data_IF_130340175062
#
_entry.id   IF_130340175062
#
_cell.length_a   1.000
_cell.length_b   1.000
_cell.length_c   1.000
_cell.angle_alpha   90.00
_cell.angle_beta   90.00
_cell.angle_gamma   90.00
#
_symmetry.space_group_name_H-M   'P 1'
#
loop_
_entity.id
_entity.type
_entity.pdbx_description
1 polymer ?
#
# COMPACT_ATOMS: atom_id res chain seq x y z
N UNK A 1 4.48 19.90 -14.33
CA UNK A 1 4.49 21.43 -13.42
C UNK A 1 5.91 21.14 -13.18
N UNK A 2 6.90 21.74 -13.31
CA UNK A 2 8.19 21.40 -12.84
C UNK A 2 8.61 22.78 -11.95
N UNK A 3 8.74 22.32 -10.80
CA UNK A 3 9.26 23.28 -9.72
C UNK A 3 11.07 23.19 -10.09
N UNK A 4 11.85 24.03 -10.45
CA UNK A 4 13.04 24.09 -10.06
C UNK A 4 13.79 25.01 -9.05
N UNK A 5 14.71 25.13 -8.10
CA UNK A 5 15.22 25.88 -7.82
C UNK A 5 15.65 27.79 -8.63
N UNK A 6 15.68 28.59 -7.63
CA UNK A 6 15.21 29.70 -8.43
C UNK A 6 16.87 30.25 -9.48
N UNK A 7 17.71 29.45 -8.83
CA UNK A 7 19.25 29.39 -9.80
C UNK A 7 19.33 28.47 -10.94
N UNK A 8 18.66 27.66 -11.44
CA UNK A 8 18.41 27.04 -12.44
C UNK A 8 18.55 27.72 -13.52
N UNK A 9 19.08 27.67 -14.49
CA UNK A 9 18.74 28.05 -15.95
C UNK A 9 18.05 26.82 -16.71
N UNK A 10 16.61 27.24 -16.70
CA UNK A 10 15.58 26.56 -17.29
C UNK A 10 15.64 26.57 -18.70
N UNK A 11 16.01 27.56 -19.64
CA UNK A 11 16.16 27.23 -20.87
C UNK A 11 17.32 26.88 -21.30
N UNK A 12 18.05 26.18 -20.56
CA UNK A 12 19.30 24.76 -21.11
C UNK A 12 18.99 23.65 -20.78
N UNK A 13 17.96 23.73 -19.72
CA UNK A 13 17.35 22.65 -19.88
C UNK A 13 15.96 21.78 -20.79
N UNK A 14 15.72 22.65 -20.61
CA UNK A 14 14.46 22.76 -22.29
C UNK A 14 15.02 22.22 -23.37
N UNK A 15 16.28 22.97 -24.23
CA UNK A 15 16.83 22.72 -25.14
C UNK A 15 17.99 21.35 -25.02
N UNK A 16 19.01 20.84 -24.17
CA UNK A 16 20.04 20.25 -23.97
C UNK A 16 19.52 19.28 -23.19
N UNK A 17 18.62 19.13 -22.48
CA UNK A 17 18.37 18.00 -20.82
C UNK A 17 18.78 18.19 -19.80
N UNK A 18 20.16 19.19 -19.84
CA UNK A 18 21.19 19.52 -19.08
C UNK A 18 20.67 20.79 -17.86
N UNK A 19 20.59 20.46 -16.70
CA UNK A 19 20.39 21.21 -15.51
C UNK A 19 21.78 21.83 -15.01
N UNK A 20 21.75 23.32 -14.80
CA UNK A 20 23.21 24.03 -14.42
C UNK A 20 22.79 25.04 -13.84
N UNK A 21 23.75 25.49 -12.49
CA UNK A 21 23.17 26.33 -11.31
C UNK A 21 24.50 26.08 -10.37
N UNK A 22 24.53 27.46 -9.74
CA UNK A 22 25.48 27.36 -8.51
C UNK A 22 24.61 26.90 -7.22
N UNK A 23 25.15 25.75 -6.47
CA UNK A 23 24.54 25.55 -5.52
C UNK A 23 24.82 25.93 -4.54
N UNK A 24 23.46 25.88 -3.77
CA UNK A 24 23.77 27.02 -2.22
C UNK A 24 24.52 25.65 -0.98
N UNK A 25 25.09 26.51 -0.04
CA UNK A 25 26.04 25.94 0.64
C UNK A 25 25.12 24.79 1.55
N UNK A 26 25.46 23.76 1.92
CA UNK A 26 24.85 22.94 2.79
C UNK A 26 23.64 21.93 1.73
N UNK A 27 22.34 21.67 2.38
CA UNK A 27 21.23 20.69 2.07
C UNK A 27 20.64 21.47 1.38
N UNK A 28 20.19 21.01 0.09
CA UNK A 28 19.06 21.84 -0.64
C UNK A 28 18.66 20.84 -1.60
N UNK A 29 17.53 21.15 -2.00
CA UNK A 29 16.53 20.73 -3.08
C UNK A 29 16.52 21.33 -4.24
N UNK A 30 17.61 20.49 -5.05
CA UNK A 30 17.80 20.96 -6.31
C UNK A 30 16.33 21.01 -7.20
N UNK A 31 15.35 19.94 -7.27
CA UNK A 31 14.54 20.00 -8.26
C UNK A 31 13.26 19.20 -7.51
N UNK A 32 11.78 19.45 -8.06
CA UNK A 32 10.84 18.63 -7.78
C UNK A 32 9.98 18.14 -9.30
N UNK A 33 9.74 17.09 -9.20
CA UNK A 33 9.13 16.12 -10.58
C UNK A 33 7.97 15.77 -9.93
N UNK A 34 6.96 15.88 -11.28
CA UNK A 34 6.23 14.53 -11.52
C UNK A 34 5.30 14.39 -12.40
N UNK A 35 5.19 12.98 -12.53
CA UNK A 35 5.03 12.24 -13.79
C UNK A 35 3.57 11.93 -14.15
N UNK A 36 3.16 12.58 -14.90
CA UNK A 36 1.43 12.32 -15.43
C UNK A 36 1.44 11.56 -16.15
N UNK A 37 2.31 10.67 -17.37
CA UNK A 37 1.61 9.47 -17.71
C UNK A 37 2.81 8.43 -17.48
N UNK A 38 2.56 7.44 -16.61
CA UNK A 38 3.35 6.74 -16.31
C UNK A 38 2.60 5.36 -16.41
N UNK A 39 2.61 4.33 -17.21
CA UNK A 39 2.28 2.78 -16.78
C UNK A 39 3.42 2.16 -16.35
N UNK A 40 3.16 2.46 -14.98
CA UNK A 40 4.29 2.42 -14.15
C UNK A 40 3.53 0.79 -13.31
N UNK A 41 4.10 -0.43 -13.16
CA UNK A 41 3.93 -1.50 -12.71
C UNK A 41 4.01 -1.04 -10.63
N UNK A 42 3.44 -1.17 -9.76
CA UNK A 42 3.85 -1.20 -8.54
C UNK A 42 4.95 -2.60 -8.06
N UNK A 43 5.60 -2.25 -7.58
CA UNK A 43 6.37 -3.19 -7.38
C UNK A 43 5.83 -4.37 -6.12
N UNK A 44 4.75 -4.14 -6.34
CA UNK A 44 3.78 -4.79 -4.61
C UNK A 44 2.87 -5.06 -5.02
N UNK A 45 1.71 -5.82 -4.72
CA UNK A 45 0.56 -5.94 -4.98
C UNK A 45 0.00 -6.68 -3.57
N UNK A 46 -1.18 -5.49 -3.23
CA UNK A 46 -1.68 -6.46 -1.98
C UNK A 46 -3.47 -6.82 -2.59
N UNK A 47 -3.79 -7.48 -2.25
CA UNK A 47 -5.21 -8.44 -2.34
C UNK A 47 -5.48 -8.71 -1.36
N UNK A 48 -7.27 -9.24 -1.04
CA UNK A 48 -7.53 -9.07 -0.16
C UNK A 48 -9.03 -9.78 -0.04
N UNK A 49 -9.75 -10.04 0.99
CA UNK A 49 -11.33 -9.77 1.19
C UNK A 49 -11.55 -9.88 2.59
N UNK A 50 -12.08 -9.32 2.92
CA UNK A 50 -13.77 -9.05 4.18
C UNK A 50 -14.49 -9.90 3.78
N UNK A 51 -15.07 -10.52 4.64
CA UNK A 51 -16.29 -10.90 5.19
C UNK A 51 -16.92 -10.63 6.27
N UNK A 52 -18.41 -10.24 6.40
CA UNK A 52 -19.01 -9.94 7.45
C UNK A 52 -20.03 -11.15 7.56
N UNK A 53 -20.42 -11.45 8.74
CA UNK A 53 -22.24 -12.12 8.60
C UNK A 53 -22.90 -10.73 8.18
N UNK A 54 -23.94 -11.62 7.36
CA UNK A 54 -25.36 -10.88 7.36
C UNK A 54 -26.02 -10.80 8.47
N UNK A 55 -26.44 -9.50 8.91
CA UNK A 55 -27.34 -9.54 10.01
C UNK A 55 -28.74 -10.45 9.55
N UNK A 56 -29.55 -11.40 10.45
CA UNK A 56 -30.72 -11.53 9.63
C UNK A 56 -31.78 -10.47 9.29
N UNK A 57 -31.62 -10.12 8.09
CA UNK A 57 -32.53 -9.08 7.83
C UNK A 57 -33.92 -9.28 8.71
N UNK A 58 -34.49 -8.82 9.34
CA UNK A 58 -36.24 -9.09 9.60
C UNK A 58 -36.94 -8.71 8.21
N UNK A 59 -36.34 -8.94 7.66
CA UNK A 59 -37.68 -9.36 6.64
C UNK A 59 -39.12 -10.45 7.25
N UNK A 60 -39.44 -9.46 8.11
CA UNK A 60 -40.83 -10.14 8.43
C UNK A 60 -41.81 -10.42 7.60
N UNK A 61 -41.74 -11.49 7.83
CA UNK A 61 -43.01 -12.69 7.36
C UNK A 61 -44.55 -12.10 7.92
N UNK A 62 -45.42 -11.53 7.62
CA UNK A 62 -46.81 -11.11 8.60
C UNK A 62 -46.55 -12.28 9.75
N UNK A 63 -47.13 -11.56 10.90
CA UNK A 63 -47.32 -12.87 11.91
C UNK A 63 -48.68 -13.38 11.47
N UNK A 64 -48.25 -15.10 11.57
CA UNK A 64 -49.64 -16.06 11.84
C UNK A 64 -49.97 -16.27 13.22
N UNK A 65 -50.41 -16.26 14.38
CA UNK A 65 -50.54 -16.45 15.34
C UNK A 65 -50.43 -18.08 15.64
N UNK A 66 -49.57 -18.28 16.92
CA UNK A 66 -49.65 -19.40 16.95
C UNK A 66 -47.88 -20.32 16.88
N UNK A 67 -47.17 -20.03 18.08
CA UNK A 67 -46.58 -20.96 18.31
C UNK A 67 -45.36 -19.80 19.00
N UNK A 68 -45.35 -19.70 20.20
CA UNK A 68 -44.08 -19.19 21.10
C UNK A 68 -42.93 -20.58 21.17
N UNK A 69 -42.10 -20.55 20.96
CA UNK A 69 -40.61 -21.01 21.15
C UNK A 69 -39.76 -19.78 21.11
N UNK A 70 -39.71 -19.21 22.28
CA UNK A 70 -38.29 -17.90 22.71
C UNK A 70 -37.35 -18.78 23.06
N UNK A 71 -36.26 -19.59 22.44
CA UNK A 71 -35.12 -20.10 23.39
C UNK A 71 -34.01 -18.70 22.82
N UNK A 72 -34.24 -17.89 23.78
CA UNK A 72 -32.51 -17.13 24.25
C UNK A 72 -31.41 -17.89 24.30
N UNK A 73 -31.20 -17.76 23.13
CA UNK A 73 -29.55 -18.32 23.08
C UNK A 73 -28.51 -17.44 23.36
N UNK A 74 -27.64 -17.34 23.72
CA UNK A 74 -26.54 -16.49 24.21
C UNK A 74 -26.43 -16.02 23.12
N UNK A 75 -26.42 -14.29 22.90
CA UNK A 75 -25.84 -13.22 22.33
C UNK A 75 -24.30 -13.61 21.01
N UNK A 76 -25.36 -14.24 19.85
CA UNK A 76 -24.36 -14.94 19.25
C UNK A 76 -23.07 -13.61 19.09
N UNK A 77 -22.26 -14.10 19.16
CA UNK A 77 -20.38 -12.87 19.20
C UNK A 77 -20.64 -12.91 17.57
N UNK A 78 -21.21 -11.95 16.69
CA UNK A 78 -20.79 -11.45 15.12
C UNK A 78 -19.36 -11.43 14.87
N UNK A 79 -19.24 -12.80 14.37
CA UNK A 79 -17.37 -12.30 13.94
C UNK A 79 -17.57 -12.73 12.10
N UNK A 80 -16.85 -11.99 11.76
CA UNK A 80 -16.23 -11.35 10.37
C UNK A 80 -14.87 -12.23 10.28
N UNK A 81 -14.68 -12.33 8.65
CA UNK A 81 -13.10 -13.19 8.87
C UNK A 81 -12.29 -12.29 7.49
N UNK A 82 -11.47 -11.88 7.74
CA UNK A 82 -10.46 -11.18 6.62
C UNK A 82 -8.93 -11.99 5.96
N UNK A 83 -9.25 -12.26 4.82
CA UNK A 83 -7.45 -12.53 4.24
C UNK A 83 -7.15 -11.16 3.55
N UNK A 84 -5.91 -11.14 3.64
CA UNK A 84 -4.50 -10.48 3.26
C UNK A 84 -3.77 -11.05 2.28
N UNK A 85 -3.58 -10.75 0.80
CA UNK A 85 -2.34 -11.06 0.25
C UNK A 85 -1.37 -9.90 -0.54
N UNK A 86 0.09 -10.57 -0.08
CA UNK A 86 1.14 -9.53 -0.09
C UNK A 86 1.69 -10.51 -1.09
N UNK A 87 1.80 -10.13 -2.63
CA UNK A 87 2.53 -10.49 -3.18
C UNK A 87 3.33 -9.27 -4.08
N UNK A 88 4.93 -10.17 -3.35
CA UNK A 88 5.74 -8.55 -3.93
C UNK A 88 5.94 -8.96 -5.79
N UNK A 89 5.86 -7.73 -6.50
CA UNK A 89 6.31 -8.02 -7.97
C UNK A 89 7.52 -7.78 -8.15
N UNK A 90 8.35 -8.28 -9.27
CA UNK A 90 9.72 -7.39 -10.04
C UNK A 90 9.03 -6.44 -11.02
N UNK A 91 8.91 -5.25 -10.98
CA UNK A 91 8.62 -4.11 -11.70
C UNK A 91 9.89 -3.95 -12.84
N UNK A 92 9.81 -5.01 -14.00
CA UNK A 92 10.59 -4.68 -14.90
C UNK A 92 10.09 -3.56 -15.54
N UNK A 93 11.12 -3.00 -15.84
CA UNK A 93 10.54 -1.49 -16.76
C UNK A 93 10.00 -1.74 -18.33
N UNK A 94 8.73 -1.66 -18.55
CA UNK A 94 8.03 -1.80 -19.89
C UNK A 94 7.68 -3.35 -19.24
N UNK A 95 6.24 -3.31 -19.86
CA UNK A 95 5.67 -4.91 -19.83
C UNK A 95 6.10 -5.97 -19.32
N UNK A 96 5.58 -6.29 -17.94
CA UNK A 96 5.08 -7.76 -17.89
C UNK A 96 3.77 -7.62 -17.28
N UNK A 97 2.93 -8.68 -18.39
CA UNK A 97 1.35 -9.24 -17.93
C UNK A 97 1.97 -10.63 -17.37
N UNK A 98 0.91 -10.63 -16.26
CA UNK A 98 1.37 -12.01 -15.86
C UNK A 98 1.11 -13.52 -17.07
N UNK A 99 2.18 -13.89 -17.17
CA UNK A 99 2.54 -14.95 -17.78
C UNK A 99 3.47 -15.13 -19.03
N UNK A 100 4.41 -13.79 -19.13
CA UNK A 100 5.46 -13.73 -19.62
C UNK A 100 6.49 -14.45 -19.14
N UNK A 101 7.72 -15.55 -19.78
CA UNK A 101 8.66 -16.12 -19.15
C UNK A 101 9.75 -14.77 -19.56
N UNK A 102 10.21 -14.86 -18.39
CA UNK A 102 11.66 -14.06 -18.11
C UNK A 102 12.89 -14.11 -19.15
N UNK A 103 12.79 -13.13 -20.46
CA UNK A 103 13.59 -12.95 -21.05
C UNK A 103 13.59 -11.33 -21.28
N UNK A 104 14.70 -10.37 -20.64
CA UNK A 104 14.62 -9.39 -20.22
C UNK A 104 15.39 -8.82 -18.72
N UNK A 105 15.68 -9.63 -18.39
CA UNK A 105 16.73 -8.99 -16.56
C UNK A 105 17.54 -8.04 -16.77
N UNK A 106 16.92 -6.58 -16.72
CA UNK A 106 17.66 -5.20 -17.23
C UNK A 106 17.10 -4.39 -16.29
N UNK A 107 17.22 -4.71 -15.19
CA UNK A 107 17.30 -3.42 -14.20
C UNK A 107 16.85 -3.46 -12.60
N UNK A 108 17.40 -4.25 -11.83
CA UNK A 108 17.47 -4.68 -10.40
C UNK A 108 18.40 -5.68 -10.50
N UNK A 109 19.47 -5.16 -11.40
CA UNK A 109 20.69 -5.59 -10.58
C UNK A 109 20.92 -5.29 -8.92
N UNK A 110 20.72 -4.28 -8.41
CA UNK A 110 21.28 -3.73 -7.22
C UNK A 110 19.97 -3.91 -5.74
N UNK A 111 18.80 -4.21 -6.52
CA UNK A 111 18.04 -4.07 -5.09
C UNK A 111 17.09 -5.34 -5.51
N UNK A 112 17.29 -6.04 -4.45
CA UNK A 112 16.73 -7.67 -4.25
C UNK A 112 15.66 -7.98 -3.37
N UNK A 113 15.88 -6.64 -2.60
CA UNK A 113 14.81 -6.68 -1.39
C UNK A 113 13.86 -5.14 -1.13
N UNK A 114 12.42 -5.20 -0.78
CA UNK A 114 12.20 -3.79 -0.40
C UNK A 114 11.94 -3.94 1.46
N UNK A 115 12.42 -2.91 1.82
CA UNK A 115 12.16 -2.65 3.43
C UNK A 115 11.20 -2.15 3.75
N UNK A 116 11.20 -1.78 5.04
CA UNK A 116 9.95 -1.39 5.90
C UNK A 116 8.91 -1.64 5.17
N UNK A 117 8.19 -2.35 5.13
CA UNK A 117 7.03 -3.06 4.48
C UNK A 117 5.77 -2.77 5.16
N UNK A 118 4.96 -1.93 5.70
CA UNK A 118 3.97 -2.04 6.54
C UNK A 118 2.58 -1.57 5.94
N UNK A 119 1.52 -3.02 6.03
CA UNK A 119 0.40 -2.25 5.83
C UNK A 119 -0.89 -1.76 6.99
N UNK A 120 -1.21 -1.00 6.68
CA UNK A 120 -2.20 -0.35 7.74
C UNK A 120 -3.97 -0.60 6.85
N UNK A 121 -4.83 -1.66 7.45
CA UNK A 121 -6.27 -1.70 7.22
C UNK A 121 -6.70 -0.89 8.48
N UNK A 122 -7.32 0.50 7.85
CA UNK A 122 -8.09 1.41 8.70
C UNK A 122 -9.67 0.02 8.77
N UNK A 123 -10.37 -0.51 10.04
CA UNK A 123 -11.35 -1.55 10.10
C UNK A 123 -12.36 -0.34 10.67
N UNK A 124 -13.77 -0.42 10.12
CA UNK A 124 -15.15 0.29 10.50
C UNK A 124 -15.22 -0.06 12.43
N UNK A 125 -15.71 1.23 12.83
CA UNK A 125 -15.93 1.06 13.88
C UNK A 125 -16.88 0.34 14.90
N UNK A 126 -17.86 -0.27 14.10
CA UNK A 126 -18.12 -2.18 14.65
C UNK A 126 -17.58 -3.07 15.12
N UNK A 127 -16.02 -2.60 14.79
CA UNK A 127 -15.41 -4.07 15.10
C UNK A 127 -14.51 -3.92 16.09
N UNK A 128 -14.60 -4.59 17.30
CA UNK A 128 -14.34 -4.68 18.82
C UNK A 128 -12.89 -4.73 18.69
N UNK A 129 -12.59 -5.87 18.04
CA UNK A 129 -11.31 -6.36 18.10
C UNK A 129 -11.01 -7.37 17.07
N UNK A 130 -9.54 -8.03 17.00
CA UNK A 130 -9.26 -8.66 15.44
C UNK A 130 -7.97 -9.99 16.41
N UNK A 131 -8.37 -11.01 15.85
CA UNK A 131 -7.45 -12.08 16.37
C UNK A 131 -6.94 -11.55 14.76
N UNK A 132 -5.64 -12.07 14.37
CA UNK A 132 -4.75 -12.00 13.24
C UNK A 132 -3.51 -13.17 12.78
N UNK A 133 -3.18 -13.48 12.14
CA UNK A 133 -2.55 -14.25 12.27
C UNK A 133 -1.44 -14.16 10.74
N UNK A 134 -0.22 -13.73 10.66
CA UNK A 134 0.89 -13.67 9.28
C UNK A 134 1.89 -14.58 9.69
N UNK A 135 2.06 -15.06 7.83
CA UNK A 135 2.74 -15.98 7.87
C UNK A 135 4.19 -15.44 7.89
N UNK A 136 4.60 -14.26 7.61
CA UNK A 136 5.32 -13.01 7.64
C UNK A 136 5.16 -11.87 8.50
N UNK A 137 6.61 -11.75 9.57
CA UNK A 137 5.91 -10.23 9.86
C UNK A 137 5.51 -10.05 11.02
N UNK A 138 4.77 -9.02 11.71
CA UNK A 138 4.11 -9.02 13.02
C UNK A 138 2.75 -8.42 12.69
N UNK A 139 1.63 -8.37 12.82
CA UNK A 139 -0.12 -8.05 12.76
C UNK A 139 -0.50 -7.93 14.01
N UNK A 140 -1.14 -6.48 14.22
CA UNK A 140 -1.42 -6.30 15.47
C UNK A 140 -2.71 -5.49 15.40
N UNK A 141 -3.73 -5.29 16.20
CA UNK A 141 -5.01 -4.40 15.67
C UNK A 141 -4.65 -3.78 16.62
N UNK A 142 -4.73 -2.45 16.17
CA UNK A 142 -4.72 -0.71 17.46
C UNK A 142 -6.22 -0.79 17.63
N UNK A 143 -6.88 -0.57 18.64
CA UNK A 143 -7.91 -0.48 19.13
C UNK A 143 -8.28 0.85 19.42
N UNK A 144 -7.11 1.88 19.76
CA UNK A 144 -7.46 3.17 19.84
C UNK A 144 -7.59 3.84 18.49
N UNK A 145 -7.50 3.34 17.13
CA UNK A 145 -7.67 3.80 15.84
C UNK A 145 -8.53 2.97 15.35
N UNK A 146 -8.95 1.59 15.23
CA UNK A 146 -9.63 0.60 14.87
C UNK A 146 -9.19 0.08 13.75
N UNK A 147 -7.66 -0.01 13.66
CA UNK A 147 -6.75 -0.07 12.53
C UNK A 147 -5.81 -1.19 12.99
N UNK A 148 -5.77 -2.43 11.85
CA UNK A 148 -4.90 -3.28 11.88
C UNK A 148 -3.94 -3.11 10.82
N UNK A 149 -2.99 -3.18 12.05
CA UNK A 149 -1.21 -2.97 11.45
C UNK A 149 -0.41 -4.16 11.07
N UNK A 150 -0.18 -4.13 9.63
CA UNK A 150 0.51 -5.62 9.61
C UNK A 150 2.66 -5.09 8.95
N UNK A 151 3.28 -5.27 10.23
CA UNK A 151 4.62 -5.15 9.48
C UNK A 151 5.01 -6.76 9.17
N UNK A 152 5.42 -6.35 7.89
CA UNK A 152 6.18 -6.84 7.56
C UNK A 152 7.38 -7.20 7.52
N UNK A 153 8.42 -6.08 7.51
CA UNK A 153 9.72 -5.80 7.64
C UNK A 153 10.66 -5.56 6.34
N UNK A 154 11.14 -6.93 5.76
CA UNK A 154 11.94 -6.86 4.75
C UNK A 154 11.08 -8.32 4.09
N UNK A 155 11.11 -7.97 2.53
CA UNK A 155 10.74 -8.61 1.99
C UNK A 155 11.59 -8.53 0.58
N UNK A 156 11.96 -9.66 -0.06
CA UNK A 156 12.82 -10.09 -1.46
C UNK A 156 11.67 -9.62 -2.41
N UNK A 157 11.78 -9.08 -3.42
CA UNK A 157 10.95 -9.70 -4.98
C UNK A 157 10.32 -10.89 -5.61
N UNK A 158 11.43 -11.90 -4.72
CA UNK A 158 11.29 -13.22 -5.84
C UNK A 158 10.82 -14.34 -4.54
N UNK A 159 10.81 -12.97 -3.32
CA UNK A 159 9.79 -13.76 -2.19
C UNK A 159 8.14 -14.39 -2.39
N UNK A 160 8.03 -15.50 -1.75
CA UNK A 160 6.49 -16.27 -2.31
C UNK A 160 5.22 -14.94 -1.33
N UNK A 161 4.14 -15.36 -2.35
CA UNK A 161 3.11 -14.54 -1.94
C UNK A 161 2.49 -14.59 -0.17
N UNK A 162 3.12 -13.50 0.64
CA UNK A 162 2.70 -13.54 1.95
C UNK A 162 1.11 -13.36 2.48
N UNK A 163 0.66 -13.76 3.24
CA UNK A 163 -0.17 -14.00 3.63
C UNK A 163 -0.53 -13.57 5.06
N UNK A 164 -1.92 -12.95 5.55
CA UNK A 164 -2.42 -12.56 6.77
C UNK A 164 -3.85 -13.02 6.77
N UNK A 165 -4.18 -13.49 7.78
CA UNK A 165 -5.52 -14.09 7.65
C UNK A 165 -6.25 -13.94 9.04
N UNK A 166 -7.34 -13.92 9.58
CA UNK A 166 -7.99 -13.64 10.93
C UNK A 166 -9.43 -13.81 11.21
N UNK A 167 -9.96 -13.11 12.26
CA UNK A 167 -11.27 -13.18 12.46
C UNK A 167 -11.10 -12.09 13.53
N UNK A 168 -12.28 -11.44 12.88
CA UNK A 168 -12.76 -9.90 13.49
C UNK A 168 -13.80 -9.70 14.25
N UNK A 169 -13.77 -9.56 15.66
CA UNK A 169 -14.98 -9.63 16.76
C UNK A 169 -16.03 -8.36 16.15
N UNK A 170 -17.43 -8.30 16.32
CA UNK A 170 -18.10 -7.60 15.84
C UNK A 170 -18.88 -6.96 16.88
N UNK A 171 -19.35 -5.79 17.51
CA UNK A 171 -19.92 -5.43 18.37
C UNK A 171 -21.75 -5.54 17.88
N UNK A 172 -22.59 -6.36 18.08
CA UNK A 172 -23.51 -7.05 17.93
C UNK A 172 -24.79 -5.11 18.14
N UNK A 173 -24.37 -4.09 18.73
CA UNK A 173 -25.12 -2.77 18.90
C UNK A 173 -25.17 -2.02 17.79
N UNK A 174 -23.64 -1.64 17.53
CA UNK A 174 -23.09 -0.98 16.71
C UNK A 174 -22.95 -1.10 14.94
N UNK A 175 -23.52 -2.63 14.74
CA UNK A 175 -23.73 -3.19 13.60
C UNK A 175 -25.19 -2.95 12.73
N UNK A 176 -26.52 -2.36 14.06
CA UNK A 176 -27.79 -2.19 14.04
C UNK A 176 -27.92 -0.71 14.08
N UNK A 177 -27.37 -0.22 13.78
CA UNK A 177 -27.27 1.43 13.90
C UNK A 177 -27.59 1.86 12.50
N UNK A 178 -28.45 2.51 12.36
CA UNK A 178 -28.69 3.26 10.80
C UNK A 178 -27.77 4.08 10.46
N UNK A 179 -27.11 4.96 10.89
CA UNK A 179 -26.01 6.03 10.67
C UNK A 179 -24.58 4.79 10.27
N UNK A 180 -24.66 3.57 10.60
CA UNK A 180 -23.12 2.66 10.46
C UNK A 180 -23.68 1.97 9.14
N UNK A 181 -22.52 2.40 7.96
CA UNK A 181 -22.97 1.64 6.58
C UNK A 181 -22.94 0.31 7.08
N UNK A 182 -23.96 -0.69 6.07
CA UNK A 182 -23.64 -1.83 6.43
C UNK A 182 -22.86 -3.12 6.89
N UNK A 183 -22.62 -3.74 7.33
CA UNK A 183 -20.49 -4.63 7.66
C UNK A 183 -21.14 -5.33 5.79
N UNK A 184 -21.91 -6.01 5.11
CA UNK A 184 -21.82 -6.45 3.86
C UNK A 184 -21.75 -4.98 2.81
N UNK A 185 -21.60 -3.93 3.20
CA UNK A 185 -21.32 -2.78 1.98
C UNK A 185 -20.00 -2.23 2.08
N UNK A 186 -18.85 -2.72 3.38
CA UNK A 186 -18.27 -1.31 3.58
C UNK A 186 -16.68 -1.53 2.92
N UNK A 187 -16.85 -1.14 1.90
CA UNK A 187 -15.22 -1.25 1.07
C UNK A 187 -14.02 -1.27 1.77
N UNK A 188 -13.37 -1.55 2.13
CA UNK A 188 -12.48 -1.26 2.73
C UNK A 188 -11.28 -0.90 2.00
N UNK A 189 -10.30 0.12 2.55
CA UNK A 189 -8.87 0.96 1.71
C UNK A 189 -7.61 0.34 3.02
N UNK A 190 -6.95 -0.26 1.88
CA UNK A 190 -5.81 -0.83 2.84
C UNK A 190 -4.57 -0.04 2.42
N UNK A 191 -3.51 0.32 3.33
CA UNK A 191 -2.94 1.83 2.98
C UNK A 191 -1.20 0.82 2.85
N UNK A 192 -0.53 1.34 2.16
CA UNK A 192 0.97 0.07 2.04
C UNK A 192 2.48 1.62 1.90
N UNK A 193 2.72 1.55 3.12
CA UNK A 193 4.24 2.36 2.82
C UNK A 193 5.21 1.11 2.75
N UNK A 194 6.46 1.50 2.08
CA UNK A 194 7.25 0.42 1.88
C UNK A 194 8.24 1.39 1.07
N UNK A 195 9.86 0.60 1.13
CA UNK A 195 11.24 1.62 1.16
C UNK A 195 12.17 0.93 -0.27
N UNK A 196 12.16 1.22 -1.25
CA UNK A 196 13.55 0.44 -1.68
C UNK A 196 14.50 0.89 -2.31
N UNK A 197 15.60 0.56 -1.83
CA UNK A 197 17.21 1.42 -2.33
C UNK A 197 17.38 1.03 -3.57
N UNK A 198 18.48 2.07 -4.06
CA UNK A 198 19.04 1.55 -5.40
C UNK A 198 17.70 1.32 -6.30
N UNK A 199 16.14 1.57 -6.52
CA UNK A 199 15.42 1.56 -7.24
C UNK A 199 14.69 3.04 -7.62
N UNK A 200 14.61 2.96 -8.73
CA UNK A 200 13.45 3.98 -9.52
C UNK A 200 12.69 3.98 -10.44
N UNK A 201 11.24 3.90 -10.00
CA UNK A 201 9.69 3.96 -10.77
C UNK A 201 10.12 4.84 -12.17
N UNK A 202 10.64 6.12 -11.83
CA UNK A 202 10.41 6.66 -13.09
C UNK A 202 11.90 6.09 -14.18
N UNK A 203 12.86 5.42 -13.95
CA UNK A 203 13.96 5.44 -14.79
C UNK A 203 14.78 6.19 -15.02
N UNK A 204 14.92 7.49 -14.17
CA UNK A 204 15.41 8.68 -14.50
C UNK A 204 17.03 8.27 -13.54
N UNK A 205 17.90 8.35 -14.28
CA UNK A 205 19.17 8.14 -13.88
C UNK A 205 20.14 9.05 -14.02
N UNK A 206 20.87 9.76 -13.37
CA UNK A 206 21.84 10.68 -13.54
C UNK A 206 23.05 10.04 -14.52
N UNK A 207 23.47 11.27 -15.51
CA UNK A 207 24.06 10.54 -16.85
C UNK A 207 25.17 10.77 -16.70
N UNK A 208 25.76 12.41 -15.94
CA UNK A 208 26.74 13.13 -15.51
C UNK A 208 26.35 13.91 -14.61
N UNK A 209 27.65 14.41 -13.96
CA UNK A 209 27.53 15.26 -13.04
C UNK A 209 28.93 15.95 -12.89
N UNK A 210 28.95 17.54 -13.39
CA UNK A 210 30.14 18.05 -13.82
C UNK A 210 30.32 19.52 -12.53
N UNK A 211 31.31 19.47 -12.30
CA UNK A 211 31.55 20.97 -11.56
C UNK A 211 33.25 21.17 -11.79
N UNK A 212 32.53 22.90 -12.25
CA UNK A 212 34.20 23.31 -13.10
C UNK A 212 34.08 24.66 -11.91
N UNK A 213 35.14 25.34 -12.29
CA UNK A 213 35.63 26.84 -11.17
C UNK A 213 35.96 26.29 -10.06
N UNK A 214 36.36 25.18 -9.79
CA UNK A 214 37.30 24.31 -8.82
C UNK A 214 38.89 23.80 -9.05
N UNK A 215 39.69 23.77 -7.99
CA UNK A 215 40.94 23.43 -7.95
C UNK A 215 40.94 21.93 -7.76
N UNK A 216 40.40 21.22 -7.25
CA UNK A 216 40.06 20.13 -6.07
C UNK A 216 38.92 19.64 -6.72
N UNK A 217 39.52 18.40 -7.45
CA UNK A 217 38.25 17.45 -7.76
C UNK A 217 37.09 17.37 -6.68
N UNK A 218 36.20 17.10 -6.26
CA UNK A 218 35.10 16.62 -5.40
C UNK A 218 34.84 15.55 -5.68
N UNK A 219 34.61 14.77 -4.34
CA UNK A 219 33.86 13.44 -4.74
C UNK A 219 32.49 13.81 -4.97
N UNK A 220 32.15 12.74 -5.86
CA UNK A 220 30.83 12.50 -6.69
C UNK A 220 30.66 11.42 -6.67
N UNK A 221 28.80 11.86 -6.22
CA UNK A 221 28.40 10.53 -5.47
C UNK A 221 26.85 10.68 -5.84
N UNK A 222 26.25 9.60 -6.33
CA UNK A 222 24.42 9.99 -6.34
C UNK A 222 23.75 8.43 -5.83
N UNK A 223 22.92 8.86 -5.18
CA UNK A 223 22.08 7.60 -4.55
C UNK A 223 20.57 7.36 -4.73
N UNK A 224 19.96 6.65 -5.30
CA UNK A 224 18.61 6.18 -5.73
C UNK A 224 17.46 5.55 -4.28
N UNK A 225 16.73 6.14 -3.92
CA UNK A 225 15.82 5.43 -3.18
C UNK A 225 14.06 5.78 -3.35
N UNK A 226 13.30 4.94 -3.35
CA UNK A 226 12.61 5.04 -3.54
C UNK A 226 11.57 4.85 -2.26
N UNK A 227 10.71 6.33 -1.93
CA UNK A 227 9.98 5.61 -0.89
C UNK A 227 8.28 5.66 -1.40
N UNK A 228 7.25 5.01 -0.84
CA UNK A 228 6.24 5.05 -0.96
C UNK A 228 5.90 5.97 -0.54
N UNK A 229 4.83 7.16 -1.13
CA UNK A 229 3.97 8.04 -0.70
C UNK A 229 2.30 7.29 -0.37
N UNK A 230 1.40 7.78 -0.93
CA UNK A 230 -0.23 7.44 -0.48
C UNK A 230 -0.07 6.39 -1.69
N UNK A 231 0.15 4.73 -1.45
CA UNK A 231 -0.24 3.99 -2.14
C UNK A 231 -1.34 3.18 -1.42
N UNK A 232 -2.63 2.95 -2.13
CA UNK A 232 -3.73 2.25 -1.78
C UNK A 232 -4.29 1.29 -2.37
N UNK A 233 -4.81 0.39 -1.87
CA UNK A 233 -5.95 -0.87 -2.11
C UNK A 233 -7.10 -1.06 -1.64
N UNK A 234 -8.02 -0.94 -2.33
CA UNK A 234 -8.70 -1.42 -2.10
C UNK A 234 -9.40 -2.68 -2.45
N UNK A 235 -10.04 -3.34 -1.42
CA UNK A 235 -10.20 -4.69 -0.65
C UNK A 235 -11.29 -4.63 -1.00
N UNK A 236 -11.80 -6.15 -1.71
CA UNK A 236 -13.15 -6.80 -2.68
C UNK A 236 -13.80 -7.47 -0.99
N UNK A 237 -15.16 -6.75 -0.54
CA UNK A 237 -15.86 -7.36 0.77
C UNK A 237 -16.84 -8.10 0.06
N UNK A 238 -16.59 -9.33 0.27
CA UNK A 238 -17.23 -10.46 -0.70
C UNK A 238 -18.61 -10.57 0.81
N UNK A 239 -19.83 -10.12 0.29
CA UNK A 239 -20.95 -10.51 1.20
C UNK A 239 -21.04 -12.03 0.41
N UNK A 240 -21.21 -13.25 0.79
CA UNK A 240 -21.67 -14.75 0.84
C UNK A 240 -22.85 -15.15 1.48
#
# INVERSE_FOLDING_TARGET
CERCHFLCRLLRFKRDGVLSFCPPDGDFVLASYWLCDSKFTLPLSLSGSVSFPALPASKAPLPTPHSVSFREGPSASLSGRFELRLAPFCPVGASASPGAAAAGAASLVNSTTMENVVVSLPLPAFVDGATATASCGTIRYLHSSSCLLWEVGSIAFDAPTQKAEGTLTLVAEEAERVDVLSPCETTLVASARFLIKSWLPSGFKLDSLDVSNINIPPYKGCRYSTVAGSVEFRLDSRSR
#
